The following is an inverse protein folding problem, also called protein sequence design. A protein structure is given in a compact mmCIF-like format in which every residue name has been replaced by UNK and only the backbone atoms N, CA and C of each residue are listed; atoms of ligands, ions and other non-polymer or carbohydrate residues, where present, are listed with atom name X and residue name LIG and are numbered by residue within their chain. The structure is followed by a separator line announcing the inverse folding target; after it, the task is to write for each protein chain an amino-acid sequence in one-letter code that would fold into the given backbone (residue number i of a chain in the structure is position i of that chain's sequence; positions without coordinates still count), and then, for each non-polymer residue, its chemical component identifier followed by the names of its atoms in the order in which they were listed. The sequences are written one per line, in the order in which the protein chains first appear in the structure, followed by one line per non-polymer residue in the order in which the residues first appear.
data_IF_941976660663
#
_entry.id   IF_941976660663
#
_cell.length_a   1.000
_cell.length_b   1.000
_cell.length_c   1.000
_cell.angle_alpha   90.00
_cell.angle_beta   90.00
_cell.angle_gamma   90.00
#
_symmetry.space_group_name_H-M   'P 1'
#
loop_
_entity.id
_entity.type
_entity.pdbx_description
1 polymer ?
#
# COMPACT_ATOMS: atom_id res chain seq x y z
N UNK A 1 3.81 -19.18 25.21
CA UNK A 1 4.28 -18.62 23.96
C UNK A 1 3.18 -17.87 23.11
N UNK A 2 2.89 -16.84 23.14
CA UNK A 2 1.72 -16.32 21.83
C UNK A 2 2.98 -16.31 20.61
N UNK A 3 2.39 -16.87 19.53
CA UNK A 3 3.22 -16.53 18.68
C UNK A 3 2.55 -15.13 17.94
N UNK A 4 3.26 -14.43 17.63
CA UNK A 4 2.58 -13.21 17.14
C UNK A 4 2.52 -13.20 15.63
N UNK A 5 0.65 -12.86 15.40
CA UNK A 5 -0.04 -13.42 14.31
C UNK A 5 1.29 -13.05 13.39
N UNK A 6 1.24 -13.82 11.65
CA UNK A 6 2.11 -13.73 10.82
C UNK A 6 1.70 -12.42 10.66
N UNK A 7 3.12 -11.53 10.24
CA UNK A 7 2.80 -10.04 9.62
C UNK A 7 2.73 -10.47 8.33
N UNK A 8 1.20 -9.73 7.79
CA UNK A 8 0.59 -9.71 6.61
C UNK A 8 1.71 -8.99 5.66
N UNK A 9 2.53 -9.73 4.69
CA UNK A 9 3.41 -8.88 4.02
C UNK A 9 2.45 -8.17 2.71
N UNK A 10 3.15 -6.86 2.00
CA UNK A 10 2.09 -6.19 1.37
C UNK A 10 2.85 -7.11 -0.04
N UNK A 11 1.26 -7.15 -0.66
CA UNK A 11 1.25 -7.75 -1.46
C UNK A 11 0.67 -6.58 -2.61
N UNK A 12 0.56 -5.20 -2.76
CA UNK A 12 -0.01 -4.14 -3.43
C UNK A 12 0.01 -2.82 -2.37
N UNK A 13 0.26 -1.84 -3.10
CA UNK A 13 -0.13 -0.44 -2.26
C UNK A 13 -1.08 0.23 -3.14
N UNK A 14 -1.79 0.99 -2.75
CA UNK A 14 -2.52 2.26 -3.49
C UNK A 14 -1.93 4.07 -2.83
N UNK A 15 -1.56 4.13 -4.43
CA UNK A 15 -0.21 5.39 -4.27
C UNK A 15 -1.15 6.78 -4.45
N UNK A 16 -0.29 7.91 -3.93
CA UNK A 16 -1.08 9.18 -3.99
C UNK A 16 -1.20 10.26 -5.20
N UNK A 17 -0.36 9.24 -6.35
CA UNK A 17 -0.75 9.69 -7.69
C UNK A 17 -1.46 8.75 -8.55
N UNK A 18 -2.39 8.26 -7.77
CA UNK A 18 -3.43 7.27 -8.13
C UNK A 18 -2.90 5.65 -8.84
N UNK A 19 -1.70 5.64 -9.10
CA UNK A 19 -1.49 4.64 -9.51
C UNK A 19 -1.39 3.21 -8.30
N UNK A 20 -1.50 1.66 -8.80
CA UNK A 20 -1.61 0.53 -7.73
C UNK A 20 0.10 -0.10 -8.49
N UNK A 21 0.38 -0.24 -7.10
CA UNK A 21 1.89 -0.85 -7.39
C UNK A 21 1.38 -2.53 -6.69
N UNK A 22 2.14 -3.14 -7.77
CA UNK A 22 2.55 -4.37 -6.88
C UNK A 22 3.81 -5.10 -6.91
N UNK A 23 3.89 -5.71 -6.03
CA UNK A 23 4.85 -7.07 -6.12
C UNK A 23 5.16 -7.80 -6.89
N UNK A 24 5.55 -8.36 -7.78
CA UNK A 24 6.17 -9.39 -8.35
C UNK A 24 7.30 -10.38 -7.96
N UNK A 25 7.06 -11.74 -8.40
CA UNK A 25 7.25 -12.42 -7.32
C UNK A 25 8.85 -12.92 -8.86
N UNK A 26 8.73 -12.64 -10.07
CA UNK A 26 9.51 -12.64 -10.89
C UNK A 26 10.08 -11.57 -11.33
N UNK A 27 11.03 -11.39 -12.29
CA UNK A 27 11.25 -10.04 -13.27
C UNK A 27 10.21 -8.92 -13.87
N UNK A 28 10.12 -8.17 -12.92
CA UNK A 28 8.51 -7.25 -14.01
C UNK A 28 8.87 -7.07 -15.27
N UNK A 29 7.72 -6.65 -15.65
CA UNK A 29 7.69 -6.15 -17.25
C UNK A 29 8.55 -4.73 -17.72
N UNK A 30 9.34 -4.90 -18.49
CA UNK A 30 9.93 -3.97 -18.54
C UNK A 30 9.68 -2.37 -18.78
N UNK A 31 10.44 -1.14 -18.73
CA UNK A 31 9.66 0.41 -18.31
C UNK A 31 8.54 0.42 -17.56
N UNK A 32 8.13 -0.60 -16.18
CA UNK A 32 7.36 0.07 -15.52
C UNK A 32 7.77 1.13 -14.47
N UNK A 33 7.38 1.75 -14.10
CA UNK A 33 7.69 2.55 -12.99
C UNK A 33 7.63 1.72 -11.94
N UNK A 34 8.63 2.28 -10.84
CA UNK A 34 9.11 1.40 -9.78
C UNK A 34 8.43 2.39 -8.19
N UNK A 35 7.63 1.70 -7.47
CA UNK A 35 7.24 2.62 -6.23
C UNK A 35 8.89 1.79 -5.08
N UNK A 36 9.67 2.62 -4.44
CA UNK A 36 10.21 1.72 -3.13
C UNK A 36 10.04 2.76 -2.07
N UNK A 37 9.34 2.60 -1.09
CA UNK A 37 8.53 3.35 -0.26
C UNK A 37 9.08 2.51 1.29
N UNK A 38 9.34 2.88 2.46
CA UNK A 38 9.37 2.66 3.87
C UNK A 38 7.92 3.25 4.59
N UNK A 39 7.64 2.16 5.18
CA UNK A 39 6.49 2.08 5.77
C UNK A 39 6.73 3.10 7.36
N UNK A 40 6.08 4.34 7.93
CA UNK A 40 5.82 5.03 8.93
C UNK A 40 5.34 4.20 9.81
N UNK A 41 5.95 4.53 11.21
CA UNK A 41 5.77 3.75 12.61
C UNK A 41 4.58 4.34 12.90
N UNK A 42 3.66 3.82 13.91
CA UNK A 42 2.48 4.19 14.69
C UNK A 42 2.49 5.36 15.09
N UNK A 43 3.68 6.00 15.55
CA UNK A 43 3.67 7.02 16.57
C UNK A 43 3.89 8.15 15.13
N UNK A 44 4.50 8.19 14.64
CA UNK A 44 4.68 9.14 13.04
C UNK A 44 3.27 9.02 13.09
N UNK A 45 2.29 7.92 12.42
CA UNK A 45 1.26 8.10 11.84
C UNK A 45 0.59 8.62 12.61
N UNK A 46 0.15 8.42 13.96
CA UNK A 46 0.07 8.96 15.75
C UNK A 46 -0.21 11.07 15.49
N UNK A 47 1.19 11.16 15.65
CA UNK A 47 1.77 12.78 14.97
C UNK A 47 1.74 13.28 13.80
N UNK A 48 1.52 12.78 12.94
CA UNK A 48 0.74 13.56 11.21
C UNK A 48 -0.91 13.75 11.48
N UNK A 49 -1.30 12.59 12.14
CA UNK A 49 -3.21 12.17 12.37
C UNK A 49 -3.30 11.77 10.86
N UNK A 50 -4.47 12.19 10.72
CA UNK A 50 -5.40 12.19 9.18
C UNK A 50 -5.32 13.36 8.21
N UNK A 51 -5.42 14.27 8.68
CA UNK A 51 -5.52 15.55 7.92
C UNK A 51 -3.85 15.96 7.43
N UNK A 52 -2.87 15.68 8.42
CA UNK A 52 -1.04 15.85 8.43
C UNK A 52 -0.89 14.77 6.91
N UNK A 53 -1.08 13.29 7.40
CA UNK A 53 -1.13 12.11 5.79
C UNK A 53 -1.70 12.98 5.02
N UNK A 54 -3.37 13.34 4.37
CA UNK A 54 -3.38 13.35 3.76
C UNK A 54 -2.84 14.57 2.90
N UNK A 55 -2.46 15.91 3.92
CA UNK A 55 -1.30 16.76 3.55
C UNK A 55 -0.40 16.67 2.55
N UNK A 56 0.33 15.59 3.05
CA UNK A 56 1.54 15.18 2.56
C UNK A 56 1.42 14.23 1.71
N UNK A 57 0.28 13.90 1.03
CA UNK A 57 0.32 12.90 0.49
C UNK A 57 0.07 14.16 -1.11
N UNK A 58 -0.03 14.99 -0.67
CA UNK A 58 -0.48 16.16 -1.81
C UNK A 58 0.94 16.60 -2.27
N UNK A 59 2.23 16.34 -1.12
CA UNK A 59 3.65 17.13 -1.39
C UNK A 59 4.50 16.00 -2.08
N UNK A 60 4.27 14.98 -1.12
CA UNK A 60 5.36 13.62 -1.41
C UNK A 60 4.14 12.88 -1.87
N UNK A 61 5.18 11.17 -2.39
CA UNK A 61 4.02 9.95 -3.26
C UNK A 61 4.46 8.86 -1.69
N UNK A 62 3.25 8.93 -1.86
CA UNK A 62 2.99 7.79 -0.40
C UNK A 62 1.89 6.92 -0.58
N UNK A 63 1.96 5.82 0.09
CA UNK A 63 0.95 4.68 -0.74
C UNK A 63 0.13 4.26 0.60
N UNK A 64 -0.63 3.70 0.71
CA UNK A 64 -1.17 2.89 1.76
C UNK A 64 -1.86 1.15 0.96
N UNK A 65 -0.94 0.74 1.96
CA UNK A 65 -0.61 -0.50 1.64
C UNK A 65 -1.73 -1.51 2.28
N UNK A 66 -2.07 -3.37 1.70
CA UNK A 66 -3.19 -4.09 1.63
C UNK A 66 -2.55 -4.65 2.95
N UNK A 67 -2.05 -4.52 3.74
CA UNK A 67 -1.14 -5.26 4.88
C UNK A 67 -1.53 -3.79 6.11
N UNK A 68 -2.13 -2.00 5.55
CA UNK A 68 -2.98 -1.23 6.28
C UNK A 68 -1.78 -0.15 6.51
N UNK A 69 -0.26 -0.54 6.39
CA UNK A 69 0.51 0.81 6.60
C UNK A 69 0.72 1.34 5.28
N UNK A 70 1.19 2.67 5.92
CA UNK A 70 1.21 3.98 5.18
C UNK A 70 2.74 4.02 4.79
N UNK A 71 3.31 3.92 3.50
CA UNK A 71 4.51 3.66 2.92
C UNK A 71 4.55 5.47 2.51
N UNK A 72 6.01 5.87 2.44
CA UNK A 72 6.94 7.03 1.72
C UNK A 72 7.84 6.86 1.05
N UNK A 73 7.60 7.41 -0.23
CA UNK A 73 9.24 7.13 -1.24
C UNK A 73 10.26 7.28 -0.55
N UNK A 74 11.35 6.58 -0.91
CA UNK A 74 12.34 6.18 -0.44
C UNK A 74 13.26 7.84 -0.40
N UNK A 75 13.30 8.86 -0.78
CA UNK A 75 13.74 9.75 -0.10
C UNK A 75 13.44 10.96 0.24
N UNK A 76 12.16 10.46 0.58
CA UNK A 76 11.02 10.98 1.75
C UNK A 76 11.48 11.35 3.42
N UNK A 77 11.95 9.70 3.35
CA UNK A 77 11.96 9.22 4.99
C UNK A 77 13.52 8.25 4.79
N UNK A 78 13.94 8.52 6.16
CA UNK A 78 15.36 7.69 6.17
C UNK A 78 14.99 5.79 6.43
N UNK A 79 15.78 5.42 5.45
CA UNK A 79 15.19 3.90 5.39
C UNK A 79 15.18 2.91 6.87
N UNK A 80 16.53 3.45 7.79
CA UNK A 80 16.97 2.28 8.98
C UNK A 80 15.71 2.32 9.51
N UNK A 81 15.92 0.34 9.50
CA UNK A 81 15.03 -0.03 10.47
C UNK A 81 13.48 -0.05 10.36
N UNK A 82 13.02 -0.17 8.75
CA UNK A 82 11.68 0.43 8.43
C UNK A 82 11.12 -1.01 7.43
N UNK A 83 10.15 -1.39 7.46
CA UNK A 83 9.37 -1.94 6.56
C UNK A 83 9.77 -1.40 5.30
N UNK A 84 10.08 -2.09 4.39
CA UNK A 84 10.55 -1.88 2.75
C UNK A 84 8.95 -2.10 2.01
N UNK A 85 8.60 -1.78 1.06
CA UNK A 85 7.46 -2.22 0.27
C UNK A 85 8.39 -1.52 -1.29
N UNK A 86 8.58 -2.72 -2.35
CA UNK A 86 9.46 -2.70 -3.75
C UNK A 86 8.09 -3.16 -4.25
N UNK A 87 7.54 -2.32 -5.22
CA UNK A 87 6.35 -2.84 -6.20
C UNK A 87 6.74 -2.03 -7.67
N UNK A 88 5.47 -2.25 -8.95
CA UNK A 88 6.05 -1.97 -10.18
C UNK A 88 4.11 -1.41 -10.40
N UNK A 89 4.58 -0.45 -11.12
CA UNK A 89 3.04 -0.09 -11.53
C UNK A 89 2.35 -0.48 -12.30
N UNK A 90 1.06 -0.89 -12.55
CA UNK A 90 0.44 -1.70 -12.98
C UNK A 90 0.04 -0.89 -14.23
N UNK A 91 -0.01 -1.37 -15.26
CA UNK A 91 -1.14 -0.90 -16.54
C UNK A 91 -2.37 -0.95 -15.87
N UNK A 92 -3.32 0.35 -16.80
CA UNK A 92 -4.80 0.95 -16.63
C UNK A 92 -5.32 -0.63 -17.01
N UNK A 93 -5.06 -1.53 -17.61
CA UNK A 93 -5.63 -2.61 -17.77
C UNK A 93 -5.37 -3.55 -16.79
N UNK A 94 -4.42 -3.36 -16.14
CA UNK A 94 -4.24 -4.69 -14.53
C UNK A 94 -4.65 -4.14 -13.65
N UNK A 95 -4.92 -2.76 -13.63
CA UNK A 95 -5.48 -1.67 -12.48
C UNK A 95 -7.03 -1.88 -12.72
N UNK A 96 -7.49 -1.80 -13.79
CA UNK A 96 -8.62 -1.81 -13.78
C UNK A 96 -9.74 -3.26 -13.36
N UNK A 97 -8.74 -4.69 -13.51
CA UNK A 97 -8.68 -5.60 -13.18
C UNK A 97 -8.91 -5.91 -11.46
N UNK A 98 -7.93 -5.26 -11.51
CA UNK A 98 -7.74 -5.50 -9.66
C UNK A 98 -8.62 -4.66 -8.76
N UNK A 99 -9.20 -3.52 -9.26
CA UNK A 99 -10.37 -2.38 -9.07
C UNK A 99 -11.43 -3.10 -9.07
N UNK A 100 -11.46 -4.10 -9.97
CA UNK A 100 -12.94 -5.34 -10.23
C UNK A 100 -13.06 -6.24 -9.05
N UNK A 101 -12.06 -7.10 -9.06
CA UNK A 101 -11.85 -7.95 -8.15
C UNK A 101 -11.50 -7.27 -6.70
N UNK A 102 -11.46 -5.92 -6.01
CA UNK A 102 -11.46 -5.05 -4.58
C UNK A 102 -12.96 -5.12 -4.89
N UNK A 103 -13.64 -4.61 -5.10
CA UNK A 103 -15.01 -4.09 -5.72
C UNK A 103 -15.58 -5.41 -4.86
N UNK A 104 -15.34 -6.69 -5.69
CA UNK A 104 -16.11 -8.13 -5.74
C UNK A 104 -15.37 -8.23 -4.08
N UNK A 105 -14.70 -7.86 -3.78
CA UNK A 105 -14.46 -8.51 -2.60
C UNK A 105 -14.88 -7.76 -1.56
N UNK A 106 -15.11 -6.09 -1.57
CA UNK A 106 -15.78 -5.69 -0.87
C UNK A 106 -17.25 -5.67 -0.34
N UNK A 107 -17.86 -6.14 -1.82
CA UNK A 107 -19.69 -6.73 -1.68
C UNK A 107 -19.49 -8.02 -0.69
N UNK A 108 -18.71 -8.95 -1.31
CA UNK A 108 -18.76 -10.21 0.03
C UNK A 108 -18.36 -9.82 1.08
N UNK A 109 -17.67 -9.10 1.51
CA UNK A 109 -17.27 -8.62 2.87
C UNK A 109 -18.89 -7.82 3.45
N UNK A 110 -19.40 -7.18 3.00
CA UNK A 110 -20.70 -6.38 2.89
C UNK A 110 -21.70 -7.48 3.21
N UNK A 111 -21.98 -8.49 2.21
CA UNK A 111 -22.45 -9.23 2.65
C UNK A 111 -22.32 -9.87 3.91
N UNK A 112 -21.54 -10.52 3.98
CA UNK A 112 -21.04 -11.84 5.43
C UNK A 112 -21.16 -10.43 6.84
N UNK A 113 -20.86 -9.23 6.74
CA UNK A 113 -21.42 -8.60 7.78
C UNK A 113 -23.30 -8.66 7.59
N UNK A 114 -23.86 -8.48 7.19
CA UNK A 114 -24.82 -8.23 6.77
C UNK A 114 -26.05 -9.22 7.05
N UNK A 115 -25.15 -10.46 6.65
CA UNK A 115 -26.05 -11.29 6.88
C UNK A 115 -25.95 -12.20 8.59
N UNK A 116 -26.06 -11.20 9.63
CA UNK A 116 -26.27 -11.49 11.04
C UNK A 116 -27.68 -11.64 11.14
#
# INVERSE_FOLDING_TARGET
MTTEPPTMETELVLASDGAIYARFEEEPPPGRRVFIGYALTADERAQHGTKGLLRWACLQHLALGSDGCVYVEEEAIDPEGRKEFRGYALTDKEATRVCQEFHRLAFNLTLAVRAK
#
